data_IF_666289192110
#
_entry.id   IF_666289192110
#
_cell.length_a   1.000
_cell.length_b   1.000
_cell.length_c   1.000
_cell.angle_alpha   90.00
_cell.angle_beta   90.00
_cell.angle_gamma   90.00
#
_symmetry.space_group_name_H-M   'P 1'
#
loop_
_entity.id
_entity.type
_entity.pdbx_description
1 polymer ?
#
# COMPACT_ATOMS: atom_id res chain seq x y z
N UNK A 1 8.25 1.82 -12.79
CA UNK A 1 7.50 2.74 -12.36
C UNK A 1 7.42 3.77 -11.65
N UNK A 2 7.42 4.99 -11.55
CA UNK A 2 7.12 5.51 -10.24
C UNK A 2 5.22 5.82 -9.69
N UNK A 3 5.13 5.23 -8.77
CA UNK A 3 3.94 5.40 -8.35
C UNK A 3 3.76 6.38 -6.98
N UNK A 4 3.15 6.79 -6.88
CA UNK A 4 2.13 8.04 -5.30
C UNK A 4 1.35 7.22 -5.03
N UNK A 5 2.07 7.07 -3.51
CA UNK A 5 0.83 6.62 -2.30
C UNK A 5 0.41 7.26 -1.31
N UNK A 6 -0.79 7.54 -0.99
CA UNK A 6 -1.18 8.44 -0.12
C UNK A 6 -1.11 7.53 1.64
N UNK A 7 -0.40 7.73 2.69
CA UNK A 7 -0.11 7.34 3.80
C UNK A 7 -0.79 7.76 4.98
N UNK A 8 -2.17 6.75 4.88
CA UNK A 8 -3.31 7.22 6.12
C UNK A 8 -2.91 7.40 7.43
N UNK A 9 -1.99 7.08 7.72
CA UNK A 9 -1.70 6.37 8.99
C UNK A 9 -0.82 7.83 9.67
N UNK A 10 -0.16 7.99 8.93
CA UNK A 10 1.13 9.52 9.14
C UNK A 10 0.92 10.98 8.40
N UNK A 11 -0.65 10.57 7.62
CA UNK A 11 -0.84 11.65 6.84
C UNK A 11 0.17 12.09 5.93
N UNK A 12 -0.02 12.42 4.26
CA UNK A 12 1.15 12.53 3.14
C UNK A 12 1.26 11.55 2.25
N UNK A 13 1.74 11.48 1.44
CA UNK A 13 2.10 11.09 0.25
C UNK A 13 3.70 10.29 -0.04
N UNK A 14 3.91 8.87 -0.29
CA UNK A 14 5.46 8.20 -0.64
C UNK A 14 5.74 8.18 -2.00
N UNK A 15 6.27 8.28 -2.51
CA UNK A 15 6.66 7.88 -4.33
C UNK A 15 7.62 7.03 -4.25
N UNK A 16 6.99 6.20 -4.85
CA UNK A 16 8.11 4.46 -4.93
C UNK A 16 8.74 4.49 -6.38
N UNK A 17 9.95 4.06 -6.54
CA UNK A 17 10.19 3.29 -7.86
C UNK A 17 9.99 1.55 -8.14
N UNK A 18 8.87 1.07 -8.47
CA UNK A 18 8.36 -0.35 -9.00
C UNK A 18 8.67 -0.98 -10.04
N UNK A 19 8.71 -2.36 -10.30
CA UNK A 19 8.25 -2.73 -11.50
C UNK A 19 7.08 -2.95 -11.28
N UNK A 20 6.61 -2.42 -12.67
CA UNK A 20 4.98 -2.13 -12.97
C UNK A 20 4.35 -3.83 -13.41
N UNK A 21 5.37 -4.67 -13.68
CA UNK A 21 4.61 -6.53 -13.48
C UNK A 21 4.68 -7.22 -12.55
N UNK A 22 5.28 -6.57 -11.38
CA UNK A 22 5.41 -7.08 -9.83
C UNK A 22 3.97 -6.92 -9.32
N UNK A 23 4.29 -7.96 -8.34
CA UNK A 23 2.84 -8.27 -7.53
C UNK A 23 2.83 -7.14 -6.20
N UNK A 24 1.83 -6.46 -6.46
CA UNK A 24 1.97 -5.04 -4.93
C UNK A 24 2.10 -5.74 -3.53
N UNK A 25 2.70 -6.90 -3.24
CA UNK A 25 3.50 -6.89 -1.79
C UNK A 25 4.76 -6.74 -2.69
N UNK A 26 5.39 -6.48 -3.54
CA UNK A 26 6.50 -6.10 -3.81
C UNK A 26 6.58 -3.94 -3.27
N UNK A 27 5.27 -3.49 -3.07
CA UNK A 27 5.52 -2.08 -2.15
C UNK A 27 5.09 -2.02 -1.08
N UNK A 28 5.00 -3.29 0.14
CA UNK A 28 5.30 -3.30 1.13
C UNK A 28 6.60 -3.82 1.47
N UNK A 29 7.39 -4.50 0.65
CA UNK A 29 8.97 -4.61 0.72
C UNK A 29 9.89 -3.54 0.68
N UNK A 30 9.51 -2.69 -0.63
CA UNK A 30 10.09 -1.41 -0.27
C UNK A 30 9.69 -0.25 0.66
N UNK A 31 8.22 -0.43 1.38
CA UNK A 31 8.24 0.12 2.10
C UNK A 31 8.87 -0.14 3.37
N UNK A 32 9.30 -1.12 3.53
CA UNK A 32 10.21 -1.83 4.87
C UNK A 32 11.61 -1.42 4.68
N UNK A 33 12.07 -0.96 2.78
CA UNK A 33 13.26 -0.93 3.07
C UNK A 33 14.12 0.75 3.37
N UNK A 34 12.75 1.19 3.17
CA UNK A 34 12.70 2.80 3.38
C UNK A 34 12.28 2.81 4.66
N UNK A 35 11.86 1.78 5.83
CA UNK A 35 12.17 2.26 7.33
C UNK A 35 10.45 2.85 7.62
N UNK A 36 9.44 2.74 6.53
CA UNK A 36 8.25 3.18 6.70
C UNK A 36 7.50 2.33 7.35
N UNK A 37 7.46 1.15 7.32
CA UNK A 37 6.59 -0.23 7.53
C UNK A 37 7.69 -0.94 8.36
N UNK A 38 7.12 -1.84 9.51
CA UNK A 38 8.31 -2.70 10.31
C UNK A 38 8.24 -3.98 9.96
N UNK A 39 9.00 -5.09 10.14
CA UNK A 39 9.08 -6.49 10.65
C UNK A 39 7.67 -6.87 11.03
N UNK A 40 7.41 -6.00 12.22
CA UNK A 40 5.97 -6.59 12.39
C UNK A 40 4.32 -6.14 11.95
N UNK A 41 5.12 -5.42 11.17
CA UNK A 41 3.90 -4.58 10.65
C UNK A 41 3.61 -5.46 8.92
N UNK A 42 1.92 -5.41 8.38
CA UNK A 42 1.84 -5.26 7.42
C UNK A 42 1.09 -4.18 6.85
N UNK A 43 0.88 -3.77 5.23
CA UNK A 43 -0.36 -2.50 4.65
C UNK A 43 -1.18 -3.31 3.80
N UNK A 44 -2.09 -2.49 4.17
CA UNK A 44 -3.52 -3.30 3.07
C UNK A 44 -3.72 -2.02 2.56
N UNK A 45 -3.83 -2.10 1.13
CA UNK A 45 -4.51 -1.14 -0.33
C UNK A 45 -5.65 -1.02 -0.25
N UNK A 46 -6.12 0.17 -0.80
CA UNK A 46 -7.62 -0.09 -1.21
C UNK A 46 -8.19 0.55 0.08
N UNK A 47 -7.42 0.69 1.35
CA UNK A 47 -8.65 1.32 2.50
C UNK A 47 -9.28 2.92 2.28
N UNK A 48 -10.28 3.45 2.17
CA UNK A 48 -10.34 4.53 1.98
C UNK A 48 -10.38 6.05 3.08
N UNK A 49 -9.81 7.27 2.34
CA UNK A 49 -9.43 8.32 3.15
C UNK A 49 -9.70 8.38 4.94
N UNK A 50 -11.06 8.04 5.00
CA UNK A 50 -11.64 8.08 6.32
C UNK A 50 -11.43 6.75 7.03
N UNK A 51 -10.64 5.56 6.54
CA UNK A 51 -9.99 4.52 7.15
C UNK A 51 -11.39 3.46 7.40
N UNK A 52 -12.87 3.75 7.07
CA UNK A 52 -13.79 3.04 7.20
C UNK A 52 -14.20 1.73 6.46
N UNK A 53 -13.60 1.73 5.28
CA UNK A 53 -14.12 1.06 4.17
C UNK A 53 -12.63 0.33 3.40
N UNK A 54 -12.64 -0.77 3.10
CA UNK A 54 -11.50 -1.35 2.34
C UNK A 54 -12.20 -1.88 1.16
N UNK A 55 -11.73 -1.57 -0.14
CA UNK A 55 -11.89 -1.77 -1.54
C UNK A 55 -11.19 -2.78 -1.77
N UNK A 56 -11.93 -4.06 -2.31
CA UNK A 56 -11.10 -5.12 -2.40
C UNK A 56 -10.90 -4.80 -4.06
N UNK A 57 -9.07 -4.59 -4.05
CA UNK A 57 -8.31 -4.09 -5.80
C UNK A 57 -8.37 -5.54 -6.05
N UNK A 58 -8.55 -6.26 -7.37
CA UNK A 58 -8.04 -7.50 -8.18
C UNK A 58 -7.28 -7.08 -8.66
N UNK A 59 -6.20 -6.57 -8.22
CA UNK A 59 -4.59 -6.38 -8.77
C UNK A 59 -3.55 -7.63 -8.79
N UNK A 60 -3.29 -8.51 -10.04
CA UNK A 60 -2.02 -9.22 -9.87
C UNK A 60 -1.01 -8.80 -9.77
N UNK A 61 -0.89 -7.12 -10.89
CA UNK A 61 0.25 -6.48 -10.88
C UNK A 61 0.02 -4.87 -9.78
N UNK A 62 0.88 -4.56 -10.05
CA UNK A 62 1.34 -2.54 -9.91
C UNK A 62 0.59 -1.92 -10.64
N UNK A 63 0.57 -2.40 -12.18
CA UNK A 63 -0.02 -1.77 -13.20
C UNK A 63 -1.55 -2.04 -13.09
N UNK A 64 -2.02 -3.20 -12.72
CA UNK A 64 -3.31 -3.18 -12.52
C UNK A 64 -3.86 -2.36 -11.46
N UNK A 65 -3.41 -1.85 -10.29
CA UNK A 65 -3.05 -1.69 -9.16
C UNK A 65 -4.10 0.45 -9.44
N UNK A 66 -2.55 0.30 -10.19
CA UNK A 66 -2.43 1.71 -11.10
C UNK A 66 -3.91 2.26 -12.22
N UNK A 67 -4.10 1.48 -12.23
CA UNK A 67 -4.89 1.25 -13.77
C UNK A 67 -6.13 1.45 -13.16
N UNK A 68 -6.63 0.51 -11.91
CA UNK A 68 -7.69 0.70 -10.95
C UNK A 68 -8.34 2.52 -10.56
N UNK A 69 -6.96 2.63 -9.71
CA UNK A 69 -6.77 3.78 -9.09
C UNK A 69 -7.14 4.79 -10.21
N UNK A 70 -6.92 4.72 -11.25
CA UNK A 70 -7.47 5.61 -12.39
C UNK A 70 -8.79 5.68 -12.87
N UNK A 71 -9.03 4.34 -12.76
CA UNK A 71 -10.24 4.38 -13.45
C UNK A 71 -11.47 4.81 -12.42
N UNK A 72 -11.27 4.93 -10.62
CA UNK A 72 -11.68 4.75 -9.78
C UNK A 72 -11.99 6.57 -9.59
N UNK A 73 -10.50 7.39 -9.82
CA UNK A 73 -10.15 8.27 -9.49
C UNK A 73 -10.17 8.44 -8.06
N UNK A 74 -9.61 7.01 -7.63
CA UNK A 74 -9.49 6.98 -5.84
C UNK A 74 -7.92 7.04 -6.31
N UNK A 75 -6.95 7.60 -4.94
CA UNK A 75 -5.71 7.17 -4.74
C UNK A 75 -5.29 5.90 -4.30
N UNK A 76 -3.91 5.69 -4.86
CA UNK A 76 -3.61 4.59 -4.19
C UNK A 76 -3.23 4.65 -2.68
N UNK A 77 -4.34 4.62 -1.32
CA UNK A 77 -3.96 4.31 -0.61
C UNK A 77 -3.17 3.11 0.56
N UNK A 78 -2.55 3.41 1.08
CA UNK A 78 -2.02 2.48 2.05
C UNK A 78 -2.33 2.83 3.55
N UNK A 79 -2.27 1.46 4.63
CA UNK A 79 -2.54 1.64 5.90
C UNK A 79 -1.60 0.83 6.42
N UNK A 80 -1.18 0.75 7.54
CA UNK A 80 -0.39 -0.32 8.39
C UNK A 80 -1.29 -0.92 9.22
N UNK A 81 -1.04 -2.12 9.56
CA UNK A 81 -1.69 -3.73 10.68
C UNK A 81 -0.91 -4.06 11.21
N UNK A 82 -0.59 -4.47 12.38
CA UNK A 82 -0.18 -5.20 13.05
C UNK A 82 -0.05 -6.65 13.00
N UNK A 83 0.82 -7.21 12.44
CA UNK A 83 0.87 -9.13 12.15
C UNK A 83 0.82 -9.14 13.61
N UNK A 84 -0.85 -10.19 14.29
CA UNK A 84 -1.01 -10.79 15.30
C UNK A 84 0.27 -11.90 15.43
N UNK A 85 0.86 -11.88 16.35
CA UNK A 85 1.70 -13.41 16.80
C UNK A 85 3.39 -12.90 16.82
N UNK A 86 3.45 -11.61 16.20
CA UNK A 86 4.97 -10.94 15.79
C UNK A 86 4.96 -9.73 16.95
N UNK A 87 3.48 -9.16 17.66
CA UNK A 87 4.14 -8.19 18.61
C UNK A 87 5.04 -8.54 19.96
N UNK A 88 5.51 -8.48 20.52
CA UNK A 88 5.95 -8.54 21.83
C UNK A 88 5.30 -8.97 22.69
N UNK A 89 5.49 -9.64 23.49
CA UNK A 89 5.17 -10.15 24.86
C UNK A 89 5.76 -9.09 26.07
#
# INVERSE_FOLDING_TARGET
MRIRLLDLDRGGAVELEVDEKAHPTSIIEKLREMGLVSRYETVMFGVTPNGRQIFYVPAATIEQLVAYSNQTKQPISFRRFPIHGYGKS
#
